data_IF_141168010310
#
_entry.id   IF_141168010310
#
_cell.length_a   1.000
_cell.length_b   1.000
_cell.length_c   1.000
_cell.angle_alpha   90.00
_cell.angle_beta   90.00
_cell.angle_gamma   90.00
#
_symmetry.space_group_name_H-M   'P 1'
#
loop_
_entity.id
_entity.type
_entity.pdbx_description
1 polymer ?
#
# COMPACT_ATOMS: atom_id res chain seq x y z
N UNK A 1 -10.43 40.19 -19.59
CA UNK A 1 -10.03 38.91 -19.70
C UNK A 1 -10.00 38.69 -18.58
N UNK A 2 -10.74 37.56 -17.74
CA UNK A 2 -11.13 36.98 -16.74
C UNK A 2 -10.23 36.38 -16.12
N UNK A 3 -10.46 36.45 -14.49
CA UNK A 3 -9.25 36.37 -13.74
C UNK A 3 -9.38 34.71 -13.63
N UNK A 4 -10.46 33.92 -13.59
CA UNK A 4 -10.28 32.46 -14.18
C UNK A 4 -9.43 31.70 -15.24
N UNK A 5 -9.04 33.04 -15.95
CA UNK A 5 -8.19 32.49 -17.67
C UNK A 5 -6.59 32.43 -17.08
N UNK A 6 -6.59 33.67 -16.06
CA UNK A 6 -5.39 33.92 -15.95
C UNK A 6 -4.53 32.35 -14.79
N UNK A 7 -5.40 31.83 -13.75
CA UNK A 7 -5.62 30.83 -12.93
C UNK A 7 -5.54 29.91 -13.62
N UNK A 8 -6.38 29.61 -15.14
CA UNK A 8 -6.16 28.47 -15.41
C UNK A 8 -4.39 28.72 -16.25
N UNK A 9 -3.94 29.29 -16.80
CA UNK A 9 -3.12 29.34 -17.49
C UNK A 9 -2.11 29.46 -16.50
N UNK A 10 -1.59 29.78 -15.58
CA UNK A 10 -0.71 29.54 -14.08
C UNK A 10 -1.25 27.87 -13.86
N UNK A 11 -1.99 27.36 -13.57
CA UNK A 11 -2.15 25.78 -13.45
C UNK A 11 -1.58 24.82 -14.63
N UNK A 12 -1.72 25.32 -15.81
CA UNK A 12 -1.37 24.84 -17.10
C UNK A 12 0.20 25.29 -17.42
N UNK A 13 0.65 26.25 -16.99
CA UNK A 13 1.86 26.55 -16.86
C UNK A 13 2.95 25.88 -15.56
N UNK A 14 2.20 25.30 -14.37
CA UNK A 14 3.24 25.13 -13.30
C UNK A 14 2.88 23.45 -13.74
N UNK A 15 2.30 22.74 -14.62
CA UNK A 15 2.05 21.46 -14.81
C UNK A 15 3.08 21.48 -16.24
N UNK A 16 3.39 22.21 -16.79
CA UNK A 16 4.89 22.42 -18.18
C UNK A 16 6.03 22.70 -17.79
N UNK A 17 6.57 23.10 -16.33
CA UNK A 17 8.01 23.29 -16.40
C UNK A 17 8.48 22.06 -15.73
N UNK A 18 9.55 21.45 -15.87
CA UNK A 18 10.47 20.55 -15.46
C UNK A 18 10.35 19.41 -15.08
N UNK A 19 11.47 18.53 -16.04
CA UNK A 19 11.94 16.80 -15.97
C UNK A 19 11.91 16.40 -14.63
N UNK A 20 11.07 15.14 -14.76
CA UNK A 20 11.25 14.18 -14.15
C UNK A 20 12.67 14.03 -13.57
N UNK A 21 13.38 14.33 -12.91
CA UNK A 21 14.80 14.27 -11.96
C UNK A 21 15.41 15.24 -11.21
N UNK A 22 15.03 15.42 -9.94
CA UNK A 22 15.43 15.75 -8.82
C UNK A 22 13.80 16.07 -8.02
N UNK A 23 13.44 15.63 -7.36
CA UNK A 23 12.49 15.67 -6.23
C UNK A 23 13.09 15.08 -4.75
N UNK A 24 14.40 14.61 -4.55
CA UNK A 24 14.87 13.83 -3.74
C UNK A 24 15.59 14.58 -2.59
N UNK A 25 16.56 15.28 -3.06
CA UNK A 25 17.22 16.56 -2.49
C UNK A 25 17.22 17.81 -1.65
N UNK A 26 15.70 17.73 -1.40
CA UNK A 26 15.75 19.70 -0.75
C UNK A 26 14.39 18.88 0.43
N UNK A 27 13.77 17.73 0.63
CA UNK A 27 13.35 17.72 1.71
C UNK A 27 14.19 17.05 3.41
N UNK A 28 15.48 17.18 3.02
CA UNK A 28 16.34 17.38 3.99
C UNK A 28 16.71 18.26 4.63
N UNK A 29 15.71 18.83 5.67
CA UNK A 29 16.95 20.67 6.10
C UNK A 29 16.01 21.76 5.57
N UNK A 30 14.81 21.78 5.84
CA UNK A 30 14.73 23.49 6.70
C UNK A 30 12.94 23.06 6.90
N UNK A 31 12.69 23.15 8.05
CA UNK A 31 11.59 23.56 8.43
C UNK A 31 10.14 22.78 9.27
N UNK A 32 10.01 22.00 9.06
CA UNK A 32 9.17 20.59 9.99
C UNK A 32 9.77 19.97 11.52
N UNK A 33 11.19 20.75 11.80
CA UNK A 33 11.84 20.37 12.97
C UNK A 33 11.21 21.21 14.60
N UNK A 34 10.26 22.52 13.97
CA UNK A 34 10.23 23.36 14.44
C UNK A 34 9.10 23.78 15.86
N UNK A 35 7.94 22.54 15.30
CA UNK A 35 6.49 22.59 15.97
C UNK A 35 6.67 21.57 17.02
N UNK A 36 7.49 21.09 17.18
CA UNK A 36 7.43 19.54 18.07
C UNK A 36 8.34 19.95 18.96
N UNK A 37 9.09 20.99 19.17
CA UNK A 37 10.52 20.81 20.49
C UNK A 37 10.53 22.24 21.40
N UNK A 38 9.38 22.73 21.59
CA UNK A 38 9.53 23.24 22.60
C UNK A 38 8.39 23.29 24.06
N UNK A 39 8.20 22.20 24.12
CA UNK A 39 7.78 21.57 25.72
C UNK A 39 7.96 19.88 25.57
N UNK A 40 8.84 19.98 26.82
CA UNK A 40 9.47 18.52 27.80
C UNK A 40 10.49 18.02 27.72
N UNK A 41 11.41 18.74 27.90
CA UNK A 41 12.19 17.84 29.06
C UNK A 41 11.25 17.71 30.34
N UNK A 42 11.85 16.05 30.63
CA UNK A 42 10.55 15.96 31.95
C UNK A 42 9.70 14.93 31.67
N UNK A 43 9.55 13.98 32.21
CA UNK A 43 9.03 13.17 32.53
C UNK A 43 7.56 12.01 32.00
N UNK A 44 7.93 10.83 31.50
CA UNK A 44 6.33 10.13 32.25
C UNK A 44 5.34 9.91 31.59
N UNK A 45 4.23 8.79 30.41
CA UNK A 45 3.03 9.13 30.50
C UNK A 45 2.56 9.85 29.32
N UNK A 46 2.22 9.07 28.14
CA UNK A 46 0.84 9.21 27.60
C UNK A 46 1.15 8.80 26.15
N UNK A 47 0.07 7.62 26.12
CA UNK A 47 -0.95 7.35 25.11
C UNK A 47 -1.63 7.84 24.68
N UNK A 48 -2.06 8.70 25.19
CA UNK A 48 -3.38 10.01 25.16
C UNK A 48 -3.05 11.18 24.18
N UNK A 49 -1.85 11.34 23.51
CA UNK A 49 -1.49 12.44 22.62
C UNK A 49 -1.67 12.14 21.21
N UNK A 50 -1.33 10.53 21.29
CA UNK A 50 -1.13 10.29 19.81
C UNK A 50 -2.44 9.51 19.29
N UNK A 51 -3.85 9.48 20.50
CA UNK A 51 -5.25 8.70 20.41
C UNK A 51 -6.16 10.30 20.46
N UNK A 52 -5.45 11.22 20.62
CA UNK A 52 -6.27 12.43 20.49
C UNK A 52 -5.93 13.21 19.20
N UNK A 53 -4.58 13.01 18.34
CA UNK A 53 -4.10 13.32 17.32
C UNK A 53 -5.18 12.51 15.92
N UNK A 54 -5.19 11.36 16.71
CA UNK A 54 -5.90 10.38 15.24
C UNK A 54 -7.50 10.31 15.18
N UNK A 55 -7.89 10.49 16.66
CA UNK A 55 -9.40 10.97 16.18
C UNK A 55 -10.01 12.27 15.72
N UNK A 56 -9.07 12.87 15.48
CA UNK A 56 -9.41 14.52 14.98
C UNK A 56 -9.00 14.75 13.63
N UNK A 57 -8.24 13.99 13.07
CA UNK A 57 -7.90 13.33 11.61
C UNK A 57 -9.18 12.72 11.26
N UNK A 58 -9.59 11.65 12.33
CA UNK A 58 -10.60 11.13 11.52
C UNK A 58 -12.26 11.91 11.42
N UNK A 59 -11.95 12.44 12.55
CA UNK A 59 -13.61 13.48 12.27
C UNK A 59 -13.21 14.12 11.09
N UNK A 60 -12.45 15.21 11.13
CA UNK A 60 -11.98 15.92 9.73
C UNK A 60 -12.15 15.39 8.52
N UNK A 61 -11.83 13.71 8.35
CA UNK A 61 -11.95 12.44 7.29
C UNK A 61 -13.71 12.33 7.15
N UNK A 62 -14.16 12.11 8.04
CA UNK A 62 -15.54 12.06 8.16
C UNK A 62 -16.63 13.14 7.74
N UNK A 63 -16.18 14.54 8.07
CA UNK A 63 -16.52 15.92 7.98
C UNK A 63 -16.40 16.26 6.45
N UNK A 64 -15.26 15.77 6.14
CA UNK A 64 -14.88 16.19 4.51
C UNK A 64 -15.35 15.18 3.71
N UNK A 65 -15.64 13.75 3.57
CA UNK A 65 -16.49 12.93 3.49
C UNK A 65 -17.93 13.06 2.69
N UNK A 66 -18.49 13.52 4.40
CA UNK A 66 -19.93 13.56 4.40
C UNK A 66 -20.14 15.44 3.21
N UNK A 67 -19.20 15.67 3.63
CA UNK A 67 -19.27 17.13 2.85
C UNK A 67 -19.58 17.33 1.12
N UNK A 68 -18.62 16.64 0.27
CA UNK A 68 -18.41 15.82 -0.63
C UNK A 68 -19.20 15.36 -1.01
N UNK A 69 -20.00 14.16 -0.46
CA UNK A 69 -21.10 13.66 -1.00
C UNK A 69 -22.22 14.32 -0.69
N UNK A 70 -22.52 15.24 -0.20
CA UNK A 70 -23.67 16.41 -0.03
C UNK A 70 -23.32 17.16 -1.11
N UNK A 71 -22.06 17.96 -1.53
CA UNK A 71 -21.72 18.32 -2.55
C UNK A 71 -21.62 17.74 -3.86
N UNK A 72 -21.57 16.65 -3.84
CA UNK A 72 -21.59 15.74 -5.46
C UNK A 72 -23.14 15.24 -5.32
N UNK A 73 -23.72 14.86 -4.15
CA UNK A 73 -25.47 14.58 -4.37
C UNK A 73 -26.16 15.59 -4.81
N UNK A 74 -25.84 16.78 -4.75
CA UNK A 74 -26.92 17.97 -5.14
C UNK A 74 -26.86 18.05 -6.70
N UNK A 75 -28.68 17.59 -7.06
CA UNK A 75 -28.77 17.86 -8.38
C UNK A 75 -28.11 18.81 -9.44
N UNK A 76 -27.35 20.31 -8.49
CA UNK A 76 -27.11 21.42 -9.48
C UNK A 76 -26.03 21.37 -9.92
N UNK A 77 -25.20 20.08 -8.96
CA UNK A 77 -23.53 20.31 -9.02
C UNK A 77 -23.94 18.90 -10.28
N UNK A 78 -24.56 17.52 -10.30
CA UNK A 78 -24.88 17.01 -10.79
C UNK A 78 -25.10 17.38 -12.09
N UNK A 79 -26.04 18.39 -12.74
CA UNK A 79 -26.27 18.77 -13.91
C UNK A 79 -24.53 19.94 -14.45
N UNK A 80 -24.62 20.85 -13.53
CA UNK A 80 -23.35 21.10 -14.05
C UNK A 80 -22.43 20.11 -14.43
N UNK A 81 -21.85 19.07 -13.92
CA UNK A 81 -20.88 18.49 -14.37
C UNK A 81 -21.28 17.58 -15.13
N UNK A 82 -22.57 16.96 -15.64
CA UNK A 82 -22.70 16.89 -16.94
C UNK A 82 -22.59 17.86 -17.77
N UNK A 83 -23.36 18.34 -17.78
CA UNK A 83 -23.04 19.93 -18.93
C UNK A 83 -21.53 20.57 -19.05
N UNK A 84 -20.04 20.18 -18.52
CA UNK A 84 -19.14 20.10 -18.73
C UNK A 84 -18.90 18.92 -19.18
N UNK A 85 -19.18 17.58 -19.23
CA UNK A 85 -18.92 16.52 -19.75
C UNK A 85 -18.85 16.42 -21.04
N UNK A 86 -20.49 17.24 -21.71
CA UNK A 86 -20.83 17.06 -22.78
C UNK A 86 -20.21 18.44 -23.45
N UNK A 87 -19.96 19.43 -22.82
CA UNK A 87 -19.13 20.27 -23.69
C UNK A 87 -17.53 19.73 -23.69
N UNK A 88 -17.36 18.95 -22.84
CA UNK A 88 -16.20 18.48 -23.30
C UNK A 88 -16.58 17.74 -25.05
N UNK A 89 -17.37 16.54 -24.71
CA UNK A 89 -18.08 15.37 -25.62
C UNK A 89 -18.17 16.28 -26.88
N UNK A 90 -18.65 17.88 -27.00
CA UNK A 90 -18.66 18.76 -28.19
C UNK A 90 -17.45 18.74 -28.81
N UNK A 91 -16.14 19.06 -28.46
CA UNK A 91 -14.60 19.33 -28.83
C UNK A 91 -14.56 17.79 -29.39
N UNK A 92 -14.77 16.81 -29.53
CA UNK A 92 -14.71 15.40 -29.72
C UNK A 92 -15.23 15.10 -31.57
N UNK A 93 -14.55 15.46 -32.32
CA UNK A 93 -15.05 15.63 -33.43
C UNK A 93 -15.57 14.11 -34.08
N UNK A 94 -14.46 13.19 -34.14
CA UNK A 94 -15.07 11.74 -34.23
C UNK A 94 -16.28 10.70 -33.70
N UNK A 95 -15.76 11.15 -32.40
CA UNK A 95 -16.27 10.76 -31.17
C UNK A 95 -17.45 11.48 -30.22
N UNK A 96 -18.07 12.29 -30.96
CA UNK A 96 -18.75 13.07 -30.38
C UNK A 96 -19.97 12.43 -29.58
N UNK A 97 -21.05 11.25 -30.29
CA UNK A 97 -22.25 10.92 -29.99
C UNK A 97 -21.53 9.59 -28.98
N UNK A 98 -20.32 9.20 -29.34
CA UNK A 98 -20.03 7.56 -28.28
C UNK A 98 -20.12 8.46 -27.19
N UNK A 99 -19.13 9.92 -26.89
CA UNK A 99 -18.65 10.19 -25.60
C UNK A 99 -20.13 10.70 -24.89
N UNK A 100 -21.17 11.30 -25.90
CA UNK A 100 -22.06 11.97 -25.18
C UNK A 100 -23.19 10.85 -24.71
N UNK A 101 -22.89 9.45 -24.86
CA UNK A 101 -23.94 8.66 -25.10
C UNK A 101 -22.89 7.82 -23.22
N UNK A 102 -21.71 7.98 -23.48
CA UNK A 102 -21.25 7.30 -22.05
C UNK A 102 -21.44 8.39 -20.97
N UNK A 103 -21.31 9.66 -21.43
CA UNK A 103 -21.74 10.69 -19.80
C UNK A 103 -22.93 10.13 -19.90
N UNK A 104 -23.98 10.10 -20.30
CA UNK A 104 -25.49 10.11 -20.01
C UNK A 104 -25.73 8.83 -19.67
N UNK A 105 -24.84 7.47 -19.96
CA UNK A 105 -24.93 6.11 -19.37
C UNK A 105 -24.44 6.62 -17.49
N UNK A 106 -23.28 6.55 -17.83
CA UNK A 106 -22.44 6.54 -16.43
C UNK A 106 -22.32 7.46 -15.68
N UNK A 107 -22.87 8.98 -15.79
CA UNK A 107 -22.27 10.01 -14.81
C UNK A 107 -23.54 9.48 -13.80
N UNK A 108 -25.04 9.15 -14.24
CA UNK A 108 -25.71 9.22 -13.26
C UNK A 108 -25.83 7.71 -12.42
N UNK A 109 -24.94 6.60 -12.73
CA UNK A 109 -24.52 5.72 -12.07
C UNK A 109 -23.82 5.84 -11.28
N UNK A 110 -22.37 7.14 -11.42
CA UNK A 110 -21.42 7.58 -10.45
C UNK A 110 -22.05 8.26 -9.68
N UNK A 111 -23.52 9.17 -9.79
CA UNK A 111 -23.49 9.39 -8.78
C UNK A 111 -24.26 9.47 -8.00
N UNK A 112 -25.06 7.90 -8.28
CA UNK A 112 -25.90 6.77 -7.53
C UNK A 112 -24.77 6.25 -6.65
N UNK A 113 -23.16 6.15 -7.05
CA UNK A 113 -22.39 5.50 -6.44
C UNK A 113 -21.73 6.27 -5.46
N UNK A 114 -21.67 7.54 -5.51
CA UNK A 114 -21.14 8.49 -4.62
C UNK A 114 -22.37 8.63 -3.72
N UNK A 115 -23.74 8.69 -4.11
CA UNK A 115 -24.34 9.01 -2.94
C UNK A 115 -24.75 7.70 -1.45
N UNK A 116 -24.42 6.23 -1.92
CA UNK A 116 -23.89 5.79 -1.06
C UNK A 116 -22.70 5.44 -0.45
N UNK A 117 -21.71 6.11 -0.20
CA UNK A 117 -20.72 6.27 0.45
C UNK A 117 -21.21 7.08 1.69
N UNK A 118 -20.85 5.78 2.83
CA UNK A 118 -20.56 6.35 4.34
C UNK A 118 -19.28 7.20 4.33
N UNK A 119 -19.41 8.07 5.08
CA UNK A 119 -17.79 8.61 5.74
C UNK A 119 -17.23 8.12 5.99
N UNK A 120 -17.85 7.30 7.36
CA UNK A 120 -17.05 6.50 8.43
C UNK A 120 -16.42 5.53 7.59
N UNK A 121 -17.34 4.76 6.85
CA UNK A 121 -16.69 3.61 5.80
C UNK A 121 -15.36 3.98 4.95
N UNK A 122 -15.46 4.97 4.13
CA UNK A 122 -14.56 5.74 3.66
C UNK A 122 -13.69 5.92 4.51
N UNK A 123 -13.58 6.84 5.33
CA UNK A 123 -12.43 6.98 6.62
C UNK A 123 -11.50 5.90 6.63
N UNK A 124 -12.22 4.46 7.20
CA UNK A 124 -11.50 3.27 7.73
C UNK A 124 -11.04 2.59 6.35
N UNK A 125 -11.52 2.91 5.01
CA UNK A 125 -10.99 2.48 3.91
C UNK A 125 -9.95 2.99 3.16
N UNK A 126 -9.58 4.56 3.78
CA UNK A 126 -8.30 5.10 3.73
C UNK A 126 -7.60 5.44 4.55
N UNK A 127 -7.39 4.34 5.63
CA UNK A 127 -6.85 4.50 6.90
C UNK A 127 -6.82 5.76 7.63
N UNK A 128 -7.97 6.83 7.79
CA UNK A 128 -7.86 7.66 8.77
C UNK A 128 -8.95 7.67 10.23
N UNK A 129 -9.72 6.36 10.05
CA UNK A 129 -10.40 6.29 10.94
C UNK A 129 -9.61 4.62 11.43
N UNK A 130 -9.61 4.59 12.46
CA UNK A 130 -8.45 3.26 13.09
C UNK A 130 -9.84 3.34 14.26
N UNK A 131 -10.40 1.74 14.04
CA UNK A 131 -10.74 1.02 15.02
C UNK A 131 -9.30 0.75 15.96
N UNK A 132 -9.32 0.79 17.60
CA UNK A 132 -7.97 0.85 18.15
C UNK A 132 -7.84 -0.48 18.71
N UNK A 133 -8.35 -1.33 17.57
CA UNK A 133 -6.96 -2.89 17.43
C UNK A 133 -5.90 -2.08 16.56
N UNK A 134 -4.73 -2.12 17.45
CA UNK A 134 -3.88 -1.37 17.62
C UNK A 134 -3.44 -1.41 15.67
N UNK A 135 -2.76 -0.50 15.01
CA UNK A 135 -1.94 0.12 14.17
C UNK A 135 -0.48 -0.69 14.25
N UNK A 136 -0.67 -0.96 15.42
CA UNK A 136 1.03 -1.34 15.93
C UNK A 136 0.69 -2.99 15.82
N UNK A 137 -0.19 -3.80 16.03
CA UNK A 137 -0.75 -5.30 15.64
C UNK A 137 -0.92 -5.33 14.23
N UNK A 138 -1.56 -4.30 13.71
CA UNK A 138 -2.25 -4.55 11.88
C UNK A 138 -1.14 -4.31 11.30
N UNK A 139 -0.18 -3.30 11.75
CA UNK A 139 1.56 -3.62 10.61
C UNK A 139 2.46 -4.16 11.20
N UNK A 140 2.25 -4.61 12.37
CA UNK A 140 3.18 -6.38 13.06
C UNK A 140 3.00 -7.23 11.70
N UNK A 141 1.41 -7.67 11.77
CA UNK A 141 0.77 -8.86 10.95
C UNK A 141 0.69 -8.74 9.30
N UNK A 142 0.71 -7.49 8.83
CA UNK A 142 0.99 -7.33 7.74
C UNK A 142 2.60 -7.22 7.49
N UNK A 143 3.79 -6.36 8.26
CA UNK A 143 5.04 -7.21 7.70
C UNK A 143 5.34 -8.69 8.28
N UNK A 144 4.76 -9.20 9.24
CA UNK A 144 4.72 -10.74 9.43
C UNK A 144 4.25 -11.01 8.02
N UNK A 145 3.38 -11.06 7.68
CA UNK A 145 2.75 -11.97 6.36
C UNK A 145 3.49 -11.71 5.25
N UNK A 146 4.22 -10.25 4.69
CA UNK A 146 4.98 -9.72 3.38
C UNK A 146 6.35 -10.64 4.26
N UNK A 147 6.37 -10.75 4.78
CA UNK A 147 7.99 -11.18 5.48
C UNK A 147 8.27 -12.73 5.26
N UNK A 148 6.71 -13.67 5.63
CA UNK A 148 6.69 -15.18 5.22
C UNK A 148 6.50 -14.84 3.61
N UNK A 149 5.59 -14.23 2.80
CA UNK A 149 6.00 -14.13 1.60
C UNK A 149 7.01 -14.02 1.16
N UNK A 150 8.02 -13.49 1.34
CA UNK A 150 9.20 -13.17 0.61
C UNK A 150 9.99 -14.28 0.72
N UNK A 151 10.28 -14.55 2.29
CA UNK A 151 11.06 -15.63 2.77
C UNK A 151 10.70 -17.22 1.26
N UNK A 152 9.14 -17.75 1.70
CA UNK A 152 8.32 -18.14 0.66
C UNK A 152 8.83 -18.29 -0.87
N UNK A 153 9.16 -17.06 -0.93
CA UNK A 153 9.23 -16.71 -2.72
C UNK A 153 11.03 -17.11 -2.78
N UNK A 154 11.60 -16.74 -1.71
CA UNK A 154 12.78 -16.60 -1.78
C UNK A 154 13.27 -18.09 -1.64
N UNK A 155 12.35 -19.00 -1.15
CA UNK A 155 12.75 -20.32 -0.87
C UNK A 155 12.26 -21.66 -2.12
N UNK A 156 11.39 -20.91 -3.39
CA UNK A 156 10.62 -20.98 -4.35
C UNK A 156 11.74 -21.36 -5.24
N UNK A 157 12.56 -19.62 -5.13
CA UNK A 157 13.53 -19.29 -6.42
C UNK A 157 14.93 -20.27 -5.82
N UNK A 158 15.05 -20.30 -4.24
CA UNK A 158 16.64 -21.20 -4.10
C UNK A 158 16.24 -22.38 -4.75
N UNK A 159 14.99 -23.42 -4.70
CA UNK A 159 15.09 -24.43 -5.69
C UNK A 159 14.82 -24.46 -6.63
N UNK A 160 14.90 -23.63 -7.14
CA UNK A 160 14.71 -23.72 -8.88
C UNK A 160 16.25 -23.93 -9.16
N UNK A 161 16.31 -24.94 -10.11
CA UNK A 161 18.35 -24.52 -10.52
C UNK A 161 18.52 -23.58 -11.55
N UNK A 162 17.92 -23.05 -12.87
CA UNK A 162 17.91 -22.26 -13.21
C UNK A 162 18.81 -20.82 -12.33
N UNK A 163 18.03 -20.68 -11.00
CA UNK A 163 18.02 -19.87 -10.27
C UNK A 163 19.56 -19.96 -9.63
N UNK A 164 19.67 -20.94 -9.41
CA UNK A 164 21.30 -21.51 -8.91
C UNK A 164 22.53 -21.46 -9.63
N UNK A 165 21.70 -21.73 -11.17
CA UNK A 165 22.60 -21.15 -12.43
C UNK A 165 22.89 -20.12 -12.37
N UNK A 166 21.95 -18.93 -12.68
CA UNK A 166 22.47 -18.07 -12.26
C UNK A 166 23.08 -16.94 -11.47
N UNK A 167 22.99 -17.67 -10.10
CA UNK A 167 23.80 -16.89 -9.26
C UNK A 167 25.25 -17.54 -9.07
N UNK A 168 25.17 -18.89 -9.91
CA UNK A 168 27.01 -19.30 -9.97
C UNK A 168 27.16 -18.35 -10.54
N UNK A 169 26.90 -18.12 -12.25
CA UNK A 169 27.30 -17.17 -13.55
C UNK A 169 27.66 -15.35 -12.99
N UNK A 170 26.57 -14.83 -12.14
CA UNK A 170 27.08 -13.79 -11.35
C UNK A 170 28.25 -13.91 -10.42
N UNK A 171 28.71 -14.78 -9.54
CA UNK A 171 29.64 -15.11 -8.91
C UNK A 171 31.14 -15.68 -9.71
N UNK A 172 30.84 -15.78 -10.78
CA UNK A 172 32.17 -16.43 -11.47
C UNK A 172 32.67 -15.03 -12.32
N UNK A 173 31.47 -14.31 -12.64
CA UNK A 173 32.11 -12.82 -13.59
C UNK A 173 32.34 -12.01 -12.49
N UNK A 174 31.67 -12.24 -11.12
CA UNK A 174 32.48 -11.28 -10.15
C UNK A 174 34.23 -11.60 -10.10
N UNK A 175 33.85 -13.14 -9.76
CA UNK A 175 35.48 -13.23 -9.69
C UNK A 175 36.34 -13.16 -11.12
N UNK A 176 36.06 -12.51 -12.37
CA UNK A 176 36.86 -12.01 -13.17
C UNK A 176 36.89 -10.40 -12.92
N UNK A 177 36.55 -10.18 -12.06
CA UNK A 177 37.11 -8.64 -11.84
C UNK A 177 38.03 -9.09 -10.54
N UNK A 178 38.92 -10.01 -10.67
CA UNK A 178 39.12 -10.33 -9.19
C UNK A 178 40.89 -10.63 -9.74
N UNK A 179 41.17 -10.20 -11.17
CA UNK A 179 42.61 -9.77 -11.39
C UNK A 179 43.46 -11.43 -11.22
N UNK A 180 44.54 -11.11 -10.57
CA UNK A 180 45.26 -11.89 -10.43
C UNK A 180 44.67 -13.40 -9.09
N UNK A 181 43.47 -13.07 -8.52
CA UNK A 181 42.80 -14.00 -7.77
C UNK A 181 41.80 -14.58 -8.58
N UNK A 182 41.63 -14.55 -9.92
CA UNK A 182 40.17 -15.18 -10.40
C UNK A 182 39.94 -16.48 -10.52
N UNK A 183 41.53 -17.14 -10.92
CA UNK A 183 41.55 -18.56 -10.98
C UNK A 183 41.09 -19.17 -9.61
N UNK A 184 41.34 -18.60 -8.61
CA UNK A 184 41.30 -19.11 -7.16
C UNK A 184 39.53 -18.98 -6.60
N UNK A 185 39.29 -17.56 -7.00
CA UNK A 185 37.90 -17.09 -6.57
C UNK A 185 37.28 -17.93 -7.47
N UNK A 186 37.50 -18.27 -8.85
CA UNK A 186 36.17 -19.56 -9.32
C UNK A 186 36.33 -21.09 -8.60
N UNK A 187 37.40 -21.44 -8.32
CA UNK A 187 37.70 -22.67 -7.87
C UNK A 187 36.51 -22.92 -6.34
N UNK A 188 36.62 -21.58 -5.85
CA UNK A 188 36.25 -21.44 -4.77
C UNK A 188 34.22 -21.49 -5.00
N UNK A 189 34.04 -20.71 -6.04
CA UNK A 189 33.16 -20.72 -6.68
C UNK A 189 32.27 -21.92 -6.25
N UNK A 190 32.91 -22.77 -7.58
CA UNK A 190 32.15 -24.04 -7.53
C UNK A 190 33.15 -24.81 -6.90
N UNK A 191 33.29 -24.94 -5.97
CA UNK A 191 33.19 -25.69 -4.40
C UNK A 191 32.08 -25.37 -3.59
N UNK A 192 31.97 -24.55 -3.17
CA UNK A 192 31.45 -23.73 -1.78
C UNK A 192 29.79 -23.18 -2.07
N UNK A 193 29.94 -22.66 -3.39
CA UNK A 193 28.48 -22.04 -3.95
C UNK A 193 27.58 -22.97 -3.58
N UNK A 194 27.47 -24.23 -4.68
CA UNK A 194 26.56 -25.13 -4.30
C UNK A 194 26.00 -25.08 -2.77
N UNK A 195 27.22 -25.85 -2.22
CA UNK A 195 27.17 -26.12 -0.51
C UNK A 195 26.21 -25.14 -0.27
N UNK A 196 26.72 -23.80 -0.25
CA UNK A 196 25.96 -22.57 0.31
C UNK A 196 24.79 -22.69 -0.24
N UNK A 197 23.88 -22.53 -1.20
CA UNK A 197 22.80 -22.42 -1.66
C UNK A 197 21.74 -23.85 -0.72
N UNK A 198 22.17 -24.96 -1.02
CA UNK A 198 21.97 -25.95 -0.38
C UNK A 198 21.68 -25.70 1.54
N UNK A 199 22.59 -24.93 1.92
CA UNK A 199 22.60 -24.82 3.13
C UNK A 199 21.36 -23.61 3.34
N UNK A 200 21.47 -22.74 2.85
CA UNK A 200 20.53 -21.19 2.82
C UNK A 200 19.42 -21.84 2.56
N UNK A 201 18.75 -22.78 1.32
CA UNK A 201 17.26 -23.75 1.69
C UNK A 201 17.02 -24.47 3.14
N UNK A 202 17.76 -25.34 3.54
CA UNK A 202 17.73 -25.85 4.68
C UNK A 202 17.41 -24.92 5.98
N UNK A 203 18.36 -23.74 5.90
CA UNK A 203 18.16 -22.89 6.81
C UNK A 203 16.67 -21.90 6.90
N UNK A 204 15.93 -21.44 6.02
CA UNK A 204 15.19 -21.07 5.87
C UNK A 204 13.71 -21.59 5.73
N UNK A 205 13.96 -22.99 5.67
CA UNK A 205 12.95 -24.28 5.57
C UNK A 205 12.85 -24.57 7.31
N UNK A 206 13.75 -24.82 7.93
CA UNK A 206 14.22 -25.14 9.53
C UNK A 206 13.43 -24.04 10.39
N UNK A 207 13.70 -22.63 10.00
CA UNK A 207 14.07 -21.29 10.73
C UNK A 207 12.66 -20.33 10.27
N UNK A 208 12.30 -19.73 11.19
CA UNK A 208 11.47 -19.06 10.92
C UNK A 208 11.96 -17.54 11.21
N UNK A 209 12.54 -16.64 10.29
CA UNK A 209 13.56 -15.91 10.15
C UNK A 209 12.74 -14.36 9.77
N UNK A 210 11.54 -14.57 9.90
CA UNK A 210 10.61 -13.75 10.24
C UNK A 210 10.52 -13.44 11.75
N UNK A 211 10.33 -14.37 12.28
CA UNK A 211 10.12 -14.25 13.86
C UNK A 211 11.58 -13.89 14.62
N UNK A 212 12.50 -14.44 13.83
CA UNK A 212 14.04 -14.10 13.97
C UNK A 212 14.75 -12.40 13.97
N UNK A 213 14.13 -12.06 12.97
CA UNK A 213 13.86 -10.20 12.43
C UNK A 213 13.04 -9.63 13.00
N UNK A 214 12.11 -10.28 14.30
CA UNK A 214 11.43 -9.26 15.10
C UNK A 214 10.40 -8.55 14.06
N UNK A 215 10.34 -9.22 13.53
CA UNK A 215 9.16 -8.51 12.27
C UNK A 215 7.52 -9.52 12.09
N UNK A 216 7.82 -10.74 12.57
CA UNK A 216 6.55 -11.47 13.70
C UNK A 216 7.03 -11.68 15.10
N UNK A 217 6.00 -11.21 15.97
CA UNK A 217 5.95 -11.39 17.23
C UNK A 217 5.92 -12.96 17.43
N UNK A 218 7.11 -13.36 18.08
CA UNK A 218 7.18 -14.63 18.43
C UNK A 218 5.73 -15.37 19.12
N UNK A 219 4.78 -16.02 18.63
CA UNK A 219 3.80 -16.73 19.20
C UNK A 219 4.38 -18.04 19.10
N UNK A 220 4.55 -18.57 19.92
CA UNK A 220 4.31 -19.88 20.60
C UNK A 220 3.21 -20.47 20.24
N UNK A 221 3.87 -21.68 19.41
CA UNK A 221 2.63 -22.37 18.61
C UNK A 221 1.28 -22.78 19.84
N UNK A 222 0.10 -22.68 19.12
CA UNK A 222 -0.96 -22.64 19.42
C UNK A 222 -1.67 -23.98 18.70
N UNK A 223 -1.07 -25.59 19.22
CA UNK A 223 -1.31 -26.46 18.58
C UNK A 223 -2.50 -27.08 19.66
N UNK A 224 -3.58 -26.91 19.05
CA UNK A 224 -4.95 -27.58 19.26
C UNK A 224 -6.18 -26.64 19.53
N UNK A 225 -7.04 -27.05 18.87
CA UNK A 225 -8.23 -27.57 19.12
C UNK A 225 -9.03 -27.84 17.79
N UNK A 226 -8.97 -28.91 17.63
CA UNK A 226 -9.76 -29.69 16.57
C UNK A 226 -11.43 -29.17 16.51
N UNK A 227 -12.36 -28.93 15.80
CA UNK A 227 -13.67 -29.33 15.34
C UNK A 227 -14.50 -29.62 16.17
N UNK A 228 -16.06 -28.95 15.98
CA UNK A 228 -16.65 -29.45 15.95
C UNK A 228 -18.21 -27.97 15.51
N UNK A 229 -19.56 -27.87 14.88
CA UNK A 229 -19.88 -29.11 13.83
C UNK A 229 -21.01 -28.39 13.40
N UNK A 230 -21.30 -27.87 11.66
CA UNK A 230 -22.63 -27.52 11.58
C UNK A 230 -23.57 -28.71 11.52
N UNK A 231 -24.89 -28.27 11.40
CA UNK A 231 -25.97 -28.91 11.09
C UNK A 231 -26.84 -29.53 12.60
N UNK A 232 -27.99 -28.49 12.45
CA UNK A 232 -29.30 -28.67 13.11
C UNK A 232 -30.07 -29.41 12.11
N UNK A 233 -30.16 -30.67 12.37
CA UNK A 233 -31.92 -30.92 12.19
C UNK A 233 -32.27 -31.76 13.60
N UNK A 234 -33.56 -31.67 13.67
CA UNK A 234 -34.05 -33.11 14.85
C UNK A 234 -35.65 -32.98 13.99
N UNK A 235 -35.70 -33.79 13.62
CA UNK A 235 -37.34 -34.69 13.51
C UNK A 235 -37.28 -36.13 13.32
N UNK A 236 -37.83 -36.16 14.43
CA UNK A 236 -39.37 -37.84 13.94
C UNK A 236 -38.73 -39.39 14.75
N UNK A 237 -38.70 -39.79 15.48
CA UNK A 237 -39.87 -40.46 16.17
C UNK A 237 -39.75 -41.83 15.34
N UNK A 238 -39.65 -42.88 15.77
CA UNK A 238 -40.24 -44.39 15.55
C UNK A 238 -39.87 -45.45 16.73
N UNK A 239 -40.21 -45.75 17.45
CA UNK A 239 -40.30 -47.34 18.29
C UNK A 239 -40.55 -46.78 20.20
#
# INVERSE_FOLDING_TARGET
MDAKVLIFLCVVGLSWCCDAREMVTTYSNIGIISVFQTKLHRSGSNVHAAEVGRNEVCTMCEEFASDAVNYISNNKTQTDIIEMLHQSCSKMLSFKQECISLVDYYAPLFFLEVSLVQPSDFCQKVYLCEQVVSLSERLSKDSCALCHQAVNDALVKLKDPDTQLVVLEILLKACDATESYAKKCKNMVFEYAPLILTNAEQFLEKNDICTMLNTCNGIASDSNQSSSSSEETALHSAS
#
